data_IF_034797980553
#
_entry.id   IF_034797980553
#
_cell.length_a   1.000
_cell.length_b   1.000
_cell.length_c   1.000
_cell.angle_alpha   90.00
_cell.angle_beta   90.00
_cell.angle_gamma   90.00
#
_symmetry.space_group_name_H-M   'P 1'
#
loop_
_entity.id
_entity.type
_entity.pdbx_description
1 polymer ?
#
# COMPACT_ATOMS: atom_id res chain seq x y z
N UNK A 1 -12.46 -7.12 -6.76
CA UNK A 1 -12.39 -5.63 -6.16
C UNK A 1 -10.36 -6.11 -6.44
N UNK A 2 -9.94 -6.13 -5.67
CA UNK A 2 -8.91 -6.32 -5.53
C UNK A 2 -7.84 -6.30 -6.66
N UNK A 3 -8.05 -7.47 -7.22
CA UNK A 3 -7.52 -7.82 -8.53
C UNK A 3 -7.27 -6.40 -9.73
N UNK A 4 -8.38 -5.91 -9.85
CA UNK A 4 -8.72 -4.58 -10.91
C UNK A 4 -7.61 -3.89 -10.35
N UNK A 5 -7.70 -3.49 -8.93
CA UNK A 5 -6.75 -1.95 -8.73
C UNK A 5 -5.02 -2.34 -8.43
N UNK A 6 -4.71 -3.96 -7.92
CA UNK A 6 -3.11 -4.42 -8.44
C UNK A 6 -3.03 -4.32 -9.99
N UNK A 7 -3.72 -4.51 -10.97
CA UNK A 7 -3.15 -4.23 -12.52
C UNK A 7 -3.17 -3.01 -13.01
N UNK A 8 -4.19 -2.14 -12.68
CA UNK A 8 -3.81 -0.86 -13.09
C UNK A 8 -2.60 0.11 -11.55
N UNK A 9 -2.61 -0.38 -10.66
CA UNK A 9 -1.28 0.08 -9.75
C UNK A 9 -0.04 -0.40 -9.98
N UNK A 10 0.11 -1.59 -10.49
CA UNK A 10 1.27 -1.97 -11.39
C UNK A 10 1.51 -1.08 -12.60
N UNK A 11 0.69 -0.76 -13.24
CA UNK A 11 0.76 -0.05 -14.64
C UNK A 11 1.31 1.43 -14.17
N UNK A 12 0.73 1.76 -12.81
CA UNK A 12 1.09 3.12 -12.56
C UNK A 12 2.25 3.24 -11.81
N UNK A 13 2.87 2.23 -10.80
CA UNK A 13 4.43 1.84 -10.37
C UNK A 13 4.89 1.61 -11.15
N UNK A 14 4.88 1.25 -12.59
CA UNK A 14 6.12 1.11 -13.43
C UNK A 14 6.48 -0.56 -12.98
N UNK A 15 5.53 -1.46 -12.20
CA UNK A 15 6.13 -2.71 -11.40
C UNK A 15 6.62 -3.75 -12.19
N UNK A 16 7.65 -4.49 -11.92
CA UNK A 16 7.84 -5.66 -12.57
C UNK A 16 7.81 -6.90 -11.82
N UNK A 17 7.11 -7.39 -10.90
CA UNK A 17 7.34 -8.24 -10.28
C UNK A 17 5.87 -8.66 -9.25
N UNK A 18 4.81 -8.89 -9.66
CA UNK A 18 3.71 -9.45 -8.69
C UNK A 18 3.54 -10.86 -8.14
N UNK A 19 3.67 -10.94 -6.98
CA UNK A 19 2.94 -12.27 -6.77
C UNK A 19 4.29 -13.49 -7.10
N UNK A 20 5.15 -13.29 -7.12
CA UNK A 20 6.30 -14.25 -7.71
C UNK A 20 6.00 -14.32 -8.98
N UNK A 21 5.59 -13.49 -10.16
CA UNK A 21 5.10 -13.39 -11.74
C UNK A 21 5.42 -12.44 -12.11
N UNK A 22 5.70 -11.87 -13.42
CA UNK A 22 5.81 -10.96 -13.63
C UNK A 22 4.46 -10.36 -13.98
N UNK A 23 4.56 -9.17 -13.64
CA UNK A 23 3.38 -7.66 -14.01
C UNK A 23 2.39 -8.12 -15.13
N UNK A 24 0.63 -8.08 -14.93
CA UNK A 24 -0.31 -8.86 -16.06
C UNK A 24 0.35 -7.10 -16.97
N UNK A 25 0.51 -6.25 -17.51
CA UNK A 25 0.92 -5.67 -18.54
C UNK A 25 2.37 -5.66 -19.18
N UNK A 26 3.32 -6.27 -17.97
CA UNK A 26 4.64 -6.77 -18.77
C UNK A 26 4.08 -7.44 -19.45
N UNK A 27 3.23 -8.61 -19.23
CA UNK A 27 2.85 -9.28 -20.45
C UNK A 27 2.55 -9.37 -22.06
N UNK A 28 1.12 -8.58 -21.33
CA UNK A 28 -0.08 -8.44 -22.51
C UNK A 28 0.00 -6.90 -22.86
N UNK A 29 1.10 -5.66 -22.82
CA UNK A 29 1.23 -4.39 -22.92
C UNK A 29 0.09 -3.76 -22.19
N UNK A 30 -0.11 -2.26 -22.40
CA UNK A 30 -1.18 -1.49 -22.01
C UNK A 30 -2.91 -1.67 -22.70
N UNK A 31 -2.82 -2.83 -22.88
CA UNK A 31 -3.94 -3.73 -23.02
C UNK A 31 -4.72 -3.77 -21.59
N UNK A 32 -3.99 -4.27 -20.93
CA UNK A 32 -3.84 -4.59 -19.69
C UNK A 32 -5.19 -3.45 -18.62
N UNK A 33 -4.62 -1.97 -19.22
CA UNK A 33 -5.89 -1.16 -18.87
C UNK A 33 -7.62 -1.51 -19.10
N UNK A 34 -7.63 -1.98 -20.10
CA UNK A 34 -8.70 -2.46 -20.97
C UNK A 34 -9.23 -3.70 -19.65
N UNK A 35 -8.07 -4.77 -19.54
CA UNK A 35 -8.83 -5.48 -18.35
C UNK A 35 -9.33 -5.46 -17.33
N UNK A 36 -8.47 -4.20 -16.68
CA UNK A 36 -8.59 -3.31 -15.23
C UNK A 36 -10.21 -3.23 -15.41
N UNK A 37 -10.88 -2.53 -16.44
CA UNK A 37 -12.29 -2.08 -16.88
C UNK A 37 -12.78 -3.13 -16.65
N UNK A 38 -12.64 -4.08 -17.59
CA UNK A 38 -13.06 -5.21 -17.15
C UNK A 38 -13.49 -6.26 -15.73
N UNK A 39 -12.22 -6.12 -15.21
CA UNK A 39 -12.13 -6.91 -13.91
C UNK A 39 -13.10 -6.27 -12.97
N UNK A 40 -13.29 -4.51 -12.87
CA UNK A 40 -14.44 -3.68 -12.29
C UNK A 40 -15.89 -4.30 -12.38
N UNK A 41 -16.20 -4.22 -14.26
CA UNK A 41 -17.47 -4.51 -14.70
C UNK A 41 -17.61 -5.90 -14.24
N UNK A 42 -17.23 -7.19 -14.01
CA UNK A 42 -17.62 -8.47 -13.50
C UNK A 42 -17.85 -8.53 -12.16
N UNK A 43 -16.97 -7.28 -11.49
CA UNK A 43 -17.81 -7.22 -9.95
C UNK A 43 -19.16 -7.44 -9.86
N UNK A 44 -19.15 -5.80 -10.73
CA UNK A 44 -20.95 -5.75 -10.49
C UNK A 44 -21.99 -6.74 -11.22
N UNK A 45 -21.49 -7.32 -12.27
CA UNK A 45 -22.21 -8.80 -12.78
C UNK A 45 -22.55 -9.45 -11.49
N UNK A 46 -21.31 -9.88 -11.12
CA UNK A 46 -21.65 -10.72 -9.97
C UNK A 46 -22.71 -10.55 -9.21
N UNK A 47 -22.20 -9.08 -8.38
CA UNK A 47 -23.21 -8.70 -7.79
C UNK A 47 -24.49 -8.71 -8.46
N UNK A 48 -24.98 -8.54 -9.36
CA UNK A 48 -26.33 -8.47 -10.28
C UNK A 48 -26.83 -9.90 -10.36
N UNK A 49 -25.97 -11.22 -10.43
CA UNK A 49 -26.23 -12.37 -10.78
C UNK A 49 -27.07 -12.96 -9.69
N UNK A 50 -25.94 -12.47 -8.48
CA UNK A 50 -26.15 -13.67 -7.08
C UNK A 50 -26.94 -12.86 -6.44
N UNK A 51 -27.60 -11.54 -6.45
CA UNK A 51 -28.48 -10.45 -5.49
C UNK A 51 -29.65 -9.56 -6.17
N UNK A 52 -29.52 -9.96 -7.03
CA UNK A 52 -30.90 -9.44 -7.80
C UNK A 52 -31.94 -9.41 -7.46
N UNK A 53 -32.27 -10.76 -6.64
CA UNK A 53 -33.71 -11.65 -6.46
C UNK A 53 -33.99 -11.17 -4.75
N UNK A 54 -32.78 -10.67 -4.21
CA UNK A 54 -32.68 -9.59 -3.19
C UNK A 54 -32.46 -8.10 -3.25
N UNK A 55 -33.61 -7.23 -3.39
CA UNK A 55 -32.88 -5.89 -3.43
C UNK A 55 -32.62 -5.27 -2.71
N UNK A 56 -32.40 -5.46 -1.50
CA UNK A 56 -32.35 -4.53 -0.48
C UNK A 56 -30.60 -5.13 -0.36
N UNK A 57 -30.49 -6.40 -0.21
CA UNK A 57 -29.05 -6.67 -0.20
C UNK A 57 -28.36 -5.91 -1.39
N UNK A 58 -28.48 -6.27 -2.48
CA UNK A 58 -28.42 -6.19 -4.08
C UNK A 58 -27.78 -4.43 -3.76
N UNK A 59 -29.03 -3.43 -3.46
CA UNK A 59 -28.78 -2.04 -3.27
C UNK A 59 -27.58 -1.95 -2.44
N UNK A 60 -27.69 -2.34 -0.61
CA UNK A 60 -26.65 -2.25 -0.24
C UNK A 60 -25.19 -2.25 -0.19
N UNK A 61 -25.30 -3.88 -1.25
CA UNK A 61 -23.93 -4.28 -1.56
C UNK A 61 -23.60 -3.41 -2.99
N UNK A 62 -24.31 -3.08 -3.93
CA UNK A 62 -23.47 -1.97 -4.80
C UNK A 62 -23.08 -0.98 -4.56
N UNK A 63 -23.68 -0.18 -3.68
CA UNK A 63 -23.86 1.14 -3.27
C UNK A 63 -22.58 1.42 -2.31
N UNK A 64 -22.23 -0.04 -1.61
CA UNK A 64 -20.93 0.13 -0.79
C UNK A 64 -19.67 -0.29 -1.77
N UNK A 65 -19.91 -0.90 -2.60
CA UNK A 65 -18.80 -1.15 -3.46
C UNK A 65 -18.39 -0.22 -4.19
N UNK A 66 -19.54 0.91 -4.85
CA UNK A 66 -18.82 1.68 -5.48
C UNK A 66 -18.35 2.91 -4.62
N UNK A 67 -19.19 3.04 -3.31
CA UNK A 67 -18.53 3.95 -2.57
C UNK A 67 -16.87 3.74 -1.81
N UNK A 68 -16.33 2.70 -1.88
CA UNK A 68 -15.27 2.11 -1.54
C UNK A 68 -14.43 2.15 -3.20
N UNK A 69 -14.78 1.78 -3.97
CA UNK A 69 -13.85 1.95 -5.39
C UNK A 69 -13.54 3.44 -5.39
N UNK A 70 -14.33 4.68 -5.05
CA UNK A 70 -13.96 6.29 -5.38
C UNK A 70 -13.07 6.15 -4.16
N UNK A 71 -13.10 5.61 -2.75
CA UNK A 71 -11.96 6.20 -1.64
C UNK A 71 -10.64 5.77 -2.09
N UNK A 72 -11.02 4.70 -2.69
CA UNK A 72 -9.59 4.05 -3.15
C UNK A 72 -8.66 4.42 -4.02
N UNK A 73 -9.79 4.91 -5.37
CA UNK A 73 -9.32 5.85 -6.65
C UNK A 73 -8.91 7.34 -5.91
N UNK A 74 -9.53 7.48 -4.76
CA UNK A 74 -9.07 8.99 -4.34
C UNK A 74 -7.58 8.74 -3.32
N UNK A 75 -7.39 7.84 -2.90
CA UNK A 75 -5.96 7.26 -1.58
C UNK A 75 -5.49 7.14 -3.07
N UNK A 76 -5.31 6.78 -3.26
CA UNK A 76 -4.42 6.51 -5.17
C UNK A 76 -3.74 7.59 -5.85
N UNK A 77 -5.07 8.82 -6.08
CA UNK A 77 -4.43 9.75 -6.50
C UNK A 77 -3.64 10.78 -5.27
N UNK A 78 -4.17 10.29 -4.36
CA UNK A 78 -3.06 11.07 -3.01
C UNK A 78 -1.81 10.34 -3.40
N UNK A 79 -1.37 9.43 -3.50
CA UNK A 79 -0.61 8.59 -3.42
C UNK A 79 0.59 8.85 -5.11
N UNK A 80 -0.29 9.41 -6.00
CA UNK A 80 0.83 9.28 -7.33
C UNK A 80 0.95 10.73 -7.30
N UNK A 81 0.12 11.68 -6.81
CA UNK A 81 0.72 13.29 -6.03
C UNK A 81 2.13 13.66 -5.41
N UNK A 82 2.25 12.74 -4.56
CA UNK A 82 3.56 12.44 -3.58
C UNK A 82 4.84 12.67 -4.07
N UNK A 83 5.09 11.94 -5.84
CA UNK A 83 6.32 11.39 -6.27
C UNK A 83 6.58 12.61 -7.07
N UNK A 84 5.49 14.06 -6.75
CA UNK A 84 6.13 14.89 -7.76
C UNK A 84 6.64 16.39 -6.71
N UNK A 85 6.54 16.41 -5.48
CA UNK A 85 6.51 17.04 -4.34
C UNK A 85 7.48 17.06 -3.99
N UNK A 86 8.70 17.36 -3.89
CA UNK A 86 9.77 18.15 -3.30
C UNK A 86 9.60 18.25 -1.63
N UNK A 87 9.96 17.93 -0.98
CA UNK A 87 9.88 17.75 1.07
C UNK A 87 8.39 18.49 1.51
N UNK A 88 8.23 19.90 1.41
CA UNK A 88 7.63 20.31 2.35
C UNK A 88 5.89 19.99 2.45
N UNK A 89 5.70 18.88 1.64
CA UNK A 89 3.97 18.21 1.55
C UNK A 89 4.22 17.12 2.02
N UNK A 90 5.45 16.52 2.25
CA UNK A 90 5.21 15.11 3.10
C UNK A 90 5.17 15.05 4.45
N UNK A 91 3.79 14.43 5.21
CA UNK A 91 3.58 14.54 6.23
C UNK A 91 3.14 13.18 6.54
N UNK A 92 3.10 13.14 7.87
CA UNK A 92 2.86 11.98 8.93
C UNK A 92 0.91 12.05 8.84
N UNK A 93 0.60 13.34 8.81
CA UNK A 93 -0.99 13.29 8.60
C UNK A 93 -1.32 12.85 6.94
N UNK A 94 -0.54 13.17 6.35
CA UNK A 94 -0.68 12.81 4.92
C UNK A 94 -1.14 11.80 4.67
N UNK A 95 0.30 10.98 4.92
CA UNK A 95 0.64 9.56 5.06
C UNK A 95 -0.82 8.60 5.46
N UNK A 96 -1.01 8.95 6.98
CA UNK A 96 -2.64 8.13 7.53
C UNK A 96 -3.36 8.37 6.51
N UNK A 97 -3.79 9.96 5.90
CA UNK A 97 -4.55 9.50 5.14
C UNK A 97 -4.54 8.58 3.47
N UNK A 98 -3.28 8.69 3.29
CA UNK A 98 -3.36 7.59 1.79
C UNK A 98 -3.55 6.59 2.04
N UNK A 99 -2.77 6.17 3.01
CA UNK A 99 -3.28 4.88 3.76
C UNK A 99 -4.12 4.13 4.27
N UNK A 100 -4.95 4.98 4.72
CA UNK A 100 -6.95 4.98 4.80
C UNK A 100 -7.52 4.71 3.82
N UNK A 101 -7.23 5.62 3.06
CA UNK A 101 -8.28 5.82 1.77
C UNK A 101 -7.78 4.52 0.80
N UNK A 102 -6.61 4.00 0.10
CA UNK A 102 -5.90 3.86 -0.74
C UNK A 102 -6.08 1.99 -0.06
N UNK A 103 -5.90 1.66 1.08
CA UNK A 103 -5.73 -0.04 1.34
C UNK A 103 -6.95 0.56 2.64
N UNK A 104 -6.93 1.28 3.53
CA UNK A 104 -7.98 0.57 4.95
C UNK A 104 -9.69 -0.19 4.26
N UNK A 105 -10.06 1.18 3.67
CA UNK A 105 -11.35 1.40 3.25
C UNK A 105 -11.79 -0.30 2.28
N UNK A 106 -11.04 -0.57 1.40
CA UNK A 106 -11.47 -2.05 0.16
C UNK A 106 -10.81 -3.31 1.35
N UNK A 107 -9.82 -3.08 2.12
CA UNK A 107 -9.42 -4.29 2.80
C UNK A 107 -9.67 -4.75 3.92
N UNK A 108 -9.92 -3.93 4.74
CA UNK A 108 -10.95 -4.33 6.53
C UNK A 108 -12.22 -3.38 6.20
N UNK A 109 -12.59 -2.30 5.71
CA UNK A 109 -14.16 -1.83 6.30
C UNK A 109 -14.90 -2.54 5.19
N UNK A 110 -14.96 -3.13 3.71
CA UNK A 110 -15.25 -3.18 2.70
C UNK A 110 -16.21 -4.96 3.29
N UNK A 111 -14.97 -5.80 3.57
CA UNK A 111 -15.41 -7.32 3.46
C UNK A 111 -16.26 -7.57 4.81
N UNK A 112 -15.94 -6.89 6.04
CA UNK A 112 -16.84 -6.67 7.57
C UNK A 112 -18.25 -6.14 6.79
N UNK A 113 -18.09 -4.87 6.28
CA UNK A 113 -19.57 -4.44 6.20
C UNK A 113 -20.27 -5.18 5.01
N UNK A 114 -19.89 -5.58 3.88
CA UNK A 114 -20.27 -6.79 3.23
C UNK A 114 -20.94 -7.61 3.93
N UNK A 115 -20.66 -8.58 4.81
CA UNK A 115 -20.99 -9.48 5.76
C UNK A 115 -22.36 -9.01 6.40
N UNK A 116 -22.30 -7.76 6.81
CA UNK A 116 -23.17 -6.85 7.99
C UNK A 116 -24.72 -6.83 6.63
N UNK A 117 -24.44 -6.33 5.74
CA UNK A 117 -25.33 -5.73 4.65
C UNK A 117 -25.87 -7.76 4.09
N UNK A 118 -25.02 -8.78 4.14
CA UNK A 118 -25.40 -9.74 3.73
C UNK A 118 -26.40 -10.60 5.23
N UNK A 119 -26.11 -10.04 6.29
CA UNK A 119 -26.57 -10.42 7.54
C UNK A 119 -27.85 -9.73 7.92
N UNK A 120 -28.14 -8.52 6.82
CA UNK A 120 -29.33 -7.61 7.23
C UNK A 120 -28.99 -7.11 8.72
N UNK A 121 -27.80 -7.04 9.51
CA UNK A 121 -27.40 -5.94 10.60
C UNK A 121 -26.93 -4.81 9.87
N UNK A 122 -27.53 -3.59 10.51
CA UNK A 122 -27.30 -2.58 10.76
C UNK A 122 -26.49 -1.54 11.86
N UNK A 123 -25.07 -1.37 11.36
CA UNK A 123 -24.28 -0.92 12.38
C UNK A 123 -24.00 0.65 11.80
N UNK A 124 -24.06 1.67 12.49
CA UNK A 124 -23.51 2.59 12.19
C UNK A 124 -21.96 2.75 11.76
N UNK A 125 -21.53 3.18 10.72
CA UNK A 125 -20.21 3.17 10.25
C UNK A 125 -19.72 4.29 11.30
N UNK A 126 -20.45 5.19 12.04
CA UNK A 126 -19.23 5.83 13.12
C UNK A 126 -19.10 4.78 14.07
N UNK A 127 -19.19 3.82 14.61
CA UNK A 127 -18.76 3.16 15.55
C UNK A 127 -17.98 1.57 14.74
N UNK A 128 -18.19 1.76 13.34
CA UNK A 128 -17.34 0.56 12.43
C UNK A 128 -16.52 0.69 12.04
N UNK A 129 -16.61 2.37 11.82
CA UNK A 129 -14.74 3.12 10.95
C UNK A 129 -13.70 3.15 12.15
N UNK A 130 -14.31 3.65 13.32
CA UNK A 130 -13.41 3.56 14.09
C UNK A 130 -11.99 1.93 15.06
N UNK A 131 -12.99 0.96 14.29
CA UNK A 131 -12.71 -0.13 15.22
C UNK A 131 -11.86 -1.09 13.98
N UNK A 132 -12.15 -0.33 12.71
CA UNK A 132 -11.93 -0.72 11.39
C UNK A 132 -10.73 -0.03 10.73
N UNK A 133 -11.19 1.23 11.07
CA UNK A 133 -10.00 2.34 10.55
C UNK A 133 -8.79 2.82 11.44
N UNK A 134 -9.15 2.72 12.04
CA UNK A 134 -8.63 3.28 13.32
C UNK A 134 -8.88 3.34 15.35
N UNK A 135 -8.23 2.59 16.24
CA UNK A 135 -8.38 3.08 16.94
C UNK A 135 -8.33 1.58 18.58
N UNK A 136 -7.27 1.16 18.29
CA UNK A 136 -6.52 -0.29 19.10
C UNK A 136 -4.80 -0.03 19.15
N UNK A 137 -4.60 -0.47 20.36
CA UNK A 137 -3.34 -0.64 20.50
C UNK A 137 -2.45 -1.47 19.30
N UNK A 138 -3.57 -2.10 18.53
CA UNK A 138 -2.92 -2.77 17.46
C UNK A 138 -3.45 -2.15 16.73
N UNK A 139 -2.55 -1.16 15.80
CA UNK A 139 -2.85 -0.36 14.75
C UNK A 139 -2.70 -1.72 13.26
N UNK A 140 -3.44 -2.14 12.94
CA UNK A 140 -3.61 -3.20 12.10
C UNK A 140 -3.18 -2.37 10.36
N UNK A 141 -4.18 -1.28 9.68
CA UNK A 141 -3.76 -0.65 8.56
C UNK A 141 -2.23 -0.46 8.69
N UNK A 142 -1.69 0.81 9.99
CA UNK A 142 -0.59 1.17 10.31
C UNK A 142 0.26 0.10 10.34
N UNK A 143 0.57 -0.79 10.84
CA UNK A 143 1.48 -1.73 10.92
C UNK A 143 1.65 -2.79 10.01
N UNK A 144 0.56 -3.29 9.19
CA UNK A 144 0.62 -3.79 8.05
C UNK A 144 1.26 -2.89 6.72
N UNK A 145 0.83 -1.67 6.87
CA UNK A 145 1.74 -0.81 5.71
C UNK A 145 2.89 -0.39 6.09
N UNK A 146 3.31 -0.01 7.13
CA UNK A 146 4.37 -0.13 7.47
C UNK A 146 5.06 -0.87 7.72
N UNK A 147 4.59 -2.06 7.62
CA UNK A 147 5.65 -3.59 7.20
C UNK A 147 5.34 -3.83 5.73
N UNK A 148 4.59 -3.40 4.64
CA UNK A 148 4.52 -3.08 3.66
C UNK A 148 5.50 -2.76 3.30
N UNK A 149 5.58 -0.81 3.05
CA UNK A 149 6.72 -0.07 3.29
C UNK A 149 8.15 -0.64 4.03
N UNK A 150 8.26 -1.37 5.22
CA UNK A 150 9.52 -1.64 5.34
C UNK A 150 10.30 -2.32 4.69
N UNK A 151 8.89 -4.15 4.17
CA UNK A 151 9.68 -4.82 3.30
C UNK A 151 9.36 -4.10 1.93
N UNK A 152 8.85 -3.73 1.57
CA UNK A 152 9.52 -2.96 0.33
C UNK A 152 11.17 -2.17 0.48
N UNK A 153 11.25 -1.95 1.14
CA UNK A 153 12.12 -1.84 1.37
C UNK A 153 13.71 -2.27 1.40
N UNK A 154 13.28 -3.21 3.35
CA UNK A 154 14.01 -4.37 3.29
C UNK A 154 13.76 -5.98 3.11
N UNK A 155 12.53 -5.83 2.48
CA UNK A 155 12.03 -7.87 2.71
C UNK A 155 12.87 -8.20 1.37
N UNK A 156 13.00 -9.62 1.16
CA UNK A 156 13.38 -10.16 0.37
C UNK A 156 12.78 -10.48 -0.50
N UNK A 157 13.07 -10.06 -1.85
CA UNK A 157 12.49 -10.12 -3.28
C UNK A 157 11.71 -11.74 -3.64
N UNK A 158 12.65 -12.87 -3.16
CA UNK A 158 12.22 -14.08 -2.91
C UNK A 158 11.45 -14.51 -1.80
N UNK A 159 11.26 -13.78 -1.02
CA UNK A 159 9.93 -14.00 0.01
C UNK A 159 8.93 -13.40 -0.03
N UNK A 160 8.97 -11.85 -0.46
CA UNK A 160 7.61 -10.87 -0.61
C UNK A 160 7.45 -11.24 -2.28
N UNK A 161 7.98 -11.44 -3.01
CA UNK A 161 7.48 -11.73 -4.07
C UNK A 161 7.50 -10.92 -5.26
N UNK A 162 7.80 -9.40 -4.95
CA UNK A 162 7.81 -8.16 -5.35
C UNK A 162 9.58 -7.57 -5.07
N UNK A 163 9.91 -6.59 -6.48
CA UNK A 163 10.91 -6.00 -5.63
C UNK A 163 10.16 -4.69 -5.52
N UNK A 164 10.85 -3.88 -4.08
CA UNK A 164 10.35 -2.29 -4.02
C UNK A 164 10.80 -1.23 -4.51
N UNK A 165 10.08 -0.26 -5.14
CA UNK A 165 10.17 0.56 -5.75
C UNK A 165 9.73 2.08 -4.88
N UNK A 166 9.28 2.01 -3.73
CA UNK A 166 8.87 3.15 -3.00
C UNK A 166 9.86 4.50 -2.76
N UNK A 167 11.30 3.85 -2.50
CA UNK A 167 11.95 4.86 -2.80
C UNK A 167 12.52 5.29 -4.38
N UNK A 168 12.62 4.96 -4.85
CA UNK A 168 13.33 5.35 -6.17
C UNK A 168 11.80 5.89 -7.08
N UNK A 169 10.39 5.79 -6.66
CA UNK A 169 9.39 6.41 -6.84
C UNK A 169 9.01 7.73 -6.25
N UNK A 170 10.18 7.61 -5.19
CA UNK A 170 9.95 9.17 -4.23
C UNK A 170 8.14 8.80 -3.14
N UNK A 171 7.77 7.91 -2.87
CA UNK A 171 6.44 7.31 -2.34
C UNK A 171 6.70 8.09 -0.72
N UNK A 172 5.65 8.82 -0.34
CA UNK A 172 5.13 9.03 1.10
C UNK A 172 5.11 8.11 1.75
N UNK A 173 6.55 7.21 1.60
CA UNK A 173 6.75 5.48 2.58
C UNK A 173 6.80 6.42 4.03
N UNK A 174 6.14 5.32 4.99
CA UNK A 174 6.90 5.71 6.31
C UNK A 174 8.18 5.50 6.35
N UNK A 175 9.10 5.00 5.62
CA UNK A 175 10.23 5.11 5.37
C UNK A 175 11.37 6.14 5.24
N UNK A 176 10.34 6.82 4.12
CA UNK A 176 11.08 8.15 4.10
C UNK A 176 10.70 9.18 5.15
N UNK A 177 9.45 9.09 5.71
CA UNK A 177 8.94 10.38 6.90
C UNK A 177 9.73 9.82 7.99
N UNK A 178 9.68 8.77 8.72
CA UNK A 178 10.92 8.38 9.74
C UNK A 178 12.18 8.80 9.61
N UNK A 179 12.64 8.55 8.03
CA UNK A 179 14.50 9.26 7.62
C UNK A 179 13.98 10.69 7.51
N UNK A 180 13.64 11.32 7.34
CA UNK A 180 13.15 13.22 7.07
C UNK A 180 12.70 13.67 8.25
N UNK A 181 12.15 12.49 9.40
CA UNK A 181 11.72 13.32 10.42
C UNK A 181 12.85 13.51 11.57
N UNK A 182 14.19 12.56 10.98
CA UNK A 182 15.31 12.25 11.74
C UNK A 182 16.47 13.58 11.34
N UNK A 183 16.62 13.42 9.72
CA UNK A 183 16.94 14.62 9.22
C UNK A 183 16.58 15.03 7.84
N UNK A 184 16.41 16.51 7.97
CA UNK A 184 15.24 17.22 6.97
C UNK A 184 15.93 17.63 5.60
N UNK A 185 17.05 16.86 5.13
CA UNK A 185 17.59 16.55 3.77
C UNK A 185 17.79 14.62 3.96
N UNK A 186 17.04 14.22 4.12
CA UNK A 186 17.18 12.78 4.11
C UNK A 186 16.73 12.27 2.72
N UNK A 187 16.82 12.81 1.64
CA UNK A 187 15.94 12.32 0.44
C UNK A 187 17.09 11.61 -0.40
N UNK A 188 17.93 10.75 0.05
CA UNK A 188 19.03 9.96 -0.68
C UNK A 188 18.59 8.86 0.12
N UNK A 189 18.54 7.59 -1.04
CA UNK A 189 18.62 6.00 -0.57
C UNK A 189 19.46 5.46 0.57
N UNK A 190 20.65 6.10 0.44
CA UNK A 190 21.73 5.89 1.52
C UNK A 190 21.69 6.63 2.50
N UNK A 191 21.05 7.56 2.66
CA UNK A 191 20.78 8.53 3.83
C UNK A 191 19.52 7.70 4.92
N UNK A 192 18.42 7.47 3.84
CA UNK A 192 17.35 6.59 4.57
C UNK A 192 17.65 5.41 4.99
N UNK A 193 18.69 4.56 4.82
CA UNK A 193 19.28 3.40 4.50
C UNK A 193 19.92 3.85 6.16
N UNK A 194 21.13 4.26 5.82
CA UNK A 194 21.76 4.96 6.77
C UNK A 194 21.16 5.21 8.53
N UNK A 195 20.03 6.32 8.33
CA UNK A 195 18.85 6.24 9.36
C UNK A 195 18.28 5.21 9.68
N UNK A 196 17.62 4.47 8.99
CA UNK A 196 17.41 3.23 9.51
C UNK A 196 17.70 2.31 10.05
N UNK A 197 19.35 2.22 9.29
CA UNK A 197 20.59 1.76 10.21
C UNK A 197 20.89 1.83 11.74
N UNK A 198 20.86 3.29 11.65
CA UNK A 198 20.96 3.86 12.66
C UNK A 198 19.79 3.78 13.88
N UNK A 199 18.44 3.77 13.31
CA UNK A 199 17.17 3.63 14.56
C UNK A 199 17.36 2.39 14.53
N UNK A 200 17.45 1.21 13.74
CA UNK A 200 17.64 0.08 13.96
C UNK A 200 18.77 -0.48 15.06
N UNK A 201 19.71 0.26 15.15
CA UNK A 201 21.05 0.08 16.43
C UNK A 201 19.82 0.80 17.71
N UNK A 202 19.48 1.81 17.29
CA UNK A 202 19.05 2.85 18.48
C UNK A 202 18.15 1.81 19.53
N UNK A 203 17.32 0.93 18.52
CA UNK A 203 16.17 0.46 19.28
C UNK A 203 16.35 -1.16 19.22
N UNK A 204 17.18 -2.31 18.76
CA UNK A 204 18.06 -2.79 19.36
C UNK A 204 19.11 -3.05 20.52
N UNK A 205 19.39 -1.65 20.78
CA UNK A 205 20.19 -1.25 22.15
C UNK A 205 18.63 -0.85 23.06
N UNK A 206 17.61 -0.57 22.89
CA UNK A 206 16.82 0.07 23.86
C UNK A 206 16.06 -0.67 24.11
N UNK A 207 15.58 -2.12 22.90
CA UNK A 207 14.35 -3.06 23.58
C UNK A 207 15.10 -4.39 23.76
N UNK A 208 16.58 -4.43 23.98
CA UNK A 208 17.16 -5.62 24.05
C UNK A 208 16.47 -7.11 22.90
N UNK A 209 16.09 -6.57 21.67
CA UNK A 209 15.29 -7.63 20.96
C UNK A 209 16.57 -8.10 20.57
N UNK A 210 16.78 -9.95 19.97
CA UNK A 210 17.72 -10.41 19.72
C UNK A 210 18.01 -10.36 18.14
N UNK A 211 18.72 -10.04 17.75
CA UNK A 211 19.63 -9.59 16.13
C UNK A 211 19.01 -11.07 15.39
N UNK A 212 18.10 -11.18 14.67
CA UNK A 212 18.09 -12.16 13.39
C UNK A 212 19.07 -12.07 12.34
N UNK A 213 20.22 -13.11 12.63
CA UNK A 213 21.08 -13.30 11.63
C UNK A 213 20.81 -13.39 10.33
N UNK A 214 20.71 -12.60 9.16
CA UNK A 214 20.64 -12.51 7.55
C UNK A 214 21.57 -11.73 7.30
N UNK A 215 22.88 -12.15 6.82
CA UNK A 215 24.02 -11.64 6.60
C UNK A 215 23.82 -10.66 4.92
N UNK A 216 24.20 -9.60 4.92
CA UNK A 216 24.26 -8.51 4.08
C UNK A 216 25.13 -8.95 2.76
N UNK A 217 25.65 -10.35 2.82
CA UNK A 217 26.20 -10.95 1.71
C UNK A 217 25.18 -11.02 0.28
N UNK A 218 25.87 -10.01 -0.77
CA UNK A 218 25.78 -10.52 -2.59
C UNK A 218 25.02 -9.41 -3.24
N UNK A 219 25.69 -8.26 -3.05
CA UNK A 219 25.56 -6.83 -4.34
C UNK A 219 26.73 -6.75 -5.20
N UNK A 220 27.03 -7.31 -6.05
CA UNK A 220 28.33 -5.99 -6.62
C UNK A 220 27.44 -5.08 -7.33
N UNK A 221 28.42 -3.98 -7.11
CA UNK A 221 28.74 -2.44 -7.12
C UNK A 221 29.27 -2.58 -9.26
N UNK A 222 28.52 -1.79 -10.09
CA UNK A 222 29.46 -1.14 -11.13
C UNK A 222 30.41 -0.54 -10.51
N UNK A 223 31.33 -0.55 -10.92
CA UNK A 223 32.41 0.31 -10.85
C UNK A 223 32.61 1.72 -10.53
N UNK A 224 32.87 2.95 -9.59
CA UNK A 224 32.71 4.05 -8.97
C UNK A 224 33.66 5.12 -10.48
N UNK A 225 32.30 5.85 -10.92
CA UNK A 225 33.17 7.11 -11.40
C UNK A 225 33.57 8.01 -10.27
N UNK A 226 34.61 8.47 -9.87
CA UNK A 226 35.40 8.74 -9.21
C UNK A 226 34.84 10.36 -8.88
N UNK A 227 34.69 10.56 -7.65
CA UNK A 227 35.33 11.82 -7.13
C UNK A 227 36.29 13.05 -7.62
N UNK A 228 35.88 13.95 -8.13
CA UNK A 228 36.55 15.09 -7.92
C UNK A 228 35.50 16.69 -7.89
N UNK A 229 36.63 16.99 -6.50
CA UNK A 229 36.19 18.63 -6.24
C UNK A 229 34.87 18.71 -5.51
#
# INVERSE_FOLDING_TARGET
MQTFFLVADDIMDESCLRRNKLCWYKKVGLSAINDSILLESFLFLLLKMHFQDRPHTHIGLFSLFRDVILRTSLGQALDMKCESLKSPQMSFERYQQIVVYKTGFYTFYLPVKSALILKGIDIDDAHLMPILLGLGELFQIQVHLRWDDYLDCFGDPSITGKIGTDIQDFKCSWCVLTALSIDGDACDVLKVRWCFTLFRRIMEKNLALKPCVHTTKGWIFPPSMSENV
#
